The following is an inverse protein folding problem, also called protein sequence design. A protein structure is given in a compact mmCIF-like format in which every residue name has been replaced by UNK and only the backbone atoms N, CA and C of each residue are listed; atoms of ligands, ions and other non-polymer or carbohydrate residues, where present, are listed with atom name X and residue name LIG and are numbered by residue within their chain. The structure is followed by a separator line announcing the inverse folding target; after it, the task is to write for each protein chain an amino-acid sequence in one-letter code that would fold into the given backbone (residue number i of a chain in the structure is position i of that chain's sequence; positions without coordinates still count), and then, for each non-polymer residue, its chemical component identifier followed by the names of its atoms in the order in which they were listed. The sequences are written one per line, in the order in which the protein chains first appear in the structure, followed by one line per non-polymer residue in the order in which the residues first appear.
data_IF_106911315369
#
_entry.id   IF_106911315369
#
_cell.length_a   1.000
_cell.length_b   1.000
_cell.length_c   1.000
_cell.angle_alpha   90.00
_cell.angle_beta   90.00
_cell.angle_gamma   90.00
#
_symmetry.space_group_name_H-M   'P 1'
#
loop_
_entity.id
_entity.type
_entity.pdbx_description
1 polymer ?
#
# COMPACT_ATOMS: atom_id res chain seq x y z
N UNK A 1 -1.75 10.40 -3.24
CA UNK A 1 -1.48 9.69 -4.16
C UNK A 1 -2.16 9.04 -5.18
N UNK A 2 -2.57 9.27 -6.39
CA UNK A 2 -3.47 8.39 -6.91
C UNK A 2 -2.60 7.37 -7.66
N UNK A 3 -3.08 6.21 -7.19
CA UNK A 3 -2.79 5.03 -7.61
C UNK A 3 -3.97 4.07 -8.39
N UNK A 4 -3.14 3.25 -9.09
CA UNK A 4 -3.76 2.04 -10.62
C UNK A 4 -3.62 0.52 -9.59
N UNK A 5 -4.23 0.14 -8.76
CA UNK A 5 -3.47 -1.21 -8.35
C UNK A 5 -5.14 -2.20 -8.83
N UNK A 6 -4.18 -3.29 -9.49
CA UNK A 6 -5.47 -4.16 -10.03
C UNK A 6 -6.53 -3.78 -10.78
N UNK A 7 -6.01 -3.03 -11.23
CA UNK A 7 -7.62 -2.32 -12.27
C UNK A 7 -8.68 -1.36 -11.69
N UNK A 8 -8.13 -0.68 -10.92
CA UNK A 8 -8.83 -0.01 -9.26
C UNK A 8 -8.53 1.38 -9.07
N UNK A 9 -8.70 2.39 -8.89
CA UNK A 9 -7.85 3.70 -8.45
C UNK A 9 -8.24 3.93 -7.39
N UNK A 10 -7.21 3.57 -6.72
CA UNK A 10 -6.81 4.16 -5.00
C UNK A 10 -6.74 5.42 -4.53
N UNK A 11 -7.23 6.31 -3.88
CA UNK A 11 -6.92 7.42 -3.35
C UNK A 11 -5.80 7.25 -1.96
N UNK A 12 -4.90 7.31 -2.10
CA UNK A 12 -4.08 7.52 -0.65
C UNK A 12 -3.95 8.75 0.12
N UNK A 13 -3.86 9.06 1.34
CA UNK A 13 -3.73 9.82 1.95
C UNK A 13 -2.34 10.53 1.59
N UNK A 14 -1.69 11.84 0.91
CA UNK A 14 -0.57 12.14 0.70
C UNK A 14 0.49 12.12 1.96
N UNK A 15 1.63 12.05 1.78
CA UNK A 15 2.75 11.57 3.00
C UNK A 15 2.39 10.44 4.01
N UNK A 16 1.05 9.46 3.51
CA UNK A 16 1.13 8.12 4.38
C UNK A 16 1.52 7.05 3.84
N UNK A 17 1.99 5.87 4.77
CA UNK A 17 2.73 4.71 3.62
C UNK A 17 1.07 3.75 4.70
N UNK A 18 1.12 3.20 3.19
CA UNK A 18 0.17 2.03 3.40
C UNK A 18 0.46 0.83 3.60
N UNK A 19 -0.54 0.33 4.14
CA UNK A 19 -0.14 -1.21 4.58
C UNK A 19 -0.53 -1.83 3.32
N UNK A 20 -0.02 -2.47 2.92
CA UNK A 20 0.25 -3.88 2.24
C UNK A 20 0.03 -5.77 3.24
N UNK A 21 -1.22 -5.91 2.35
CA UNK A 21 -1.91 -6.85 2.72
C UNK A 21 -1.80 -8.20 1.67
N UNK A 22 -1.77 -9.35 2.55
CA UNK A 22 -2.11 -10.67 1.67
C UNK A 22 -3.42 -10.65 1.09
N UNK A 23 -3.68 -11.98 0.66
CA UNK A 23 -5.34 -12.55 -0.01
C UNK A 23 -5.85 -13.17 0.90
N UNK A 24 -4.85 -13.23 2.19
CA UNK A 24 -5.86 -14.15 2.88
C UNK A 24 -6.38 -12.89 4.47
N UNK A 25 -5.66 -11.64 4.02
CA UNK A 25 -5.72 -10.24 5.40
C UNK A 25 -4.39 -10.55 6.37
N UNK A 26 -3.43 -10.65 6.01
CA UNK A 26 -1.93 -10.93 6.89
C UNK A 26 -1.60 -8.72 6.30
N UNK A 27 -0.84 -8.52 7.47
CA UNK A 27 -0.53 -7.35 6.71
C UNK A 27 1.00 -8.20 7.00
N UNK A 28 1.51 -7.03 5.32
CA UNK A 28 3.15 -7.37 5.26
C UNK A 28 4.09 -6.67 5.11
N UNK A 29 3.62 -5.55 4.70
CA UNK A 29 4.56 -4.73 5.09
C UNK A 29 3.54 -3.14 4.68
N UNK A 30 4.48 -2.31 4.98
CA UNK A 30 4.38 -0.89 4.77
C UNK A 30 5.07 -0.36 3.59
N UNK A 31 3.95 0.39 2.56
CA UNK A 31 4.68 0.79 1.16
C UNK A 31 4.42 2.01 1.18
N UNK A 32 5.30 2.63 1.15
CA UNK A 32 5.14 4.50 0.48
C UNK A 32 5.80 4.53 -1.03
N UNK A 33 5.09 5.38 -1.85
CA UNK A 33 5.42 5.63 -3.15
C UNK A 33 6.16 4.57 -4.17
N UNK A 34 5.50 3.34 -4.12
CA UNK A 34 6.09 1.98 -4.56
C UNK A 34 7.15 1.41 -4.10
N UNK A 35 7.74 1.70 -2.97
CA UNK A 35 8.52 1.07 -2.26
C UNK A 35 8.36 0.64 -0.53
N UNK A 36 9.03 -0.75 -0.28
CA UNK A 36 8.46 -1.05 0.85
C UNK A 36 9.52 -0.08 1.88
N UNK A 37 8.73 0.16 3.01
CA UNK A 37 9.66 1.25 3.85
C UNK A 37 9.66 0.48 4.97
N UNK A 38 9.04 -0.92 5.60
CA UNK A 38 9.10 -1.38 6.90
C UNK A 38 8.54 -2.80 7.08
N UNK A 39 9.28 -3.85 7.15
CA UNK A 39 8.19 -4.92 7.59
C UNK A 39 7.54 -4.78 8.87
N UNK A 40 6.17 -5.66 8.75
CA UNK A 40 5.42 -5.69 10.27
C UNK A 40 5.65 -7.06 10.97
#
# INVERSE_FOLDING_TARGET
MKTVENGQVTYSLPHQAKVVTDSAGTALFLEYKGRKVADV
#
